data_IF_600860822416
#
_entry.id   IF_600860822416
#
_cell.length_a   1.000
_cell.length_b   1.000
_cell.length_c   1.000
_cell.angle_alpha   90.00
_cell.angle_beta   90.00
_cell.angle_gamma   90.00
#
_symmetry.space_group_name_H-M   'P 1'
#
loop_
_entity.id
_entity.type
_entity.pdbx_description
1 polymer ?
#
# COMPACT_ATOMS: atom_id res chain seq x y z
N UNK A 1 11.36 -2.61 -10.24
CA UNK A 1 10.00 -2.40 -11.19
C UNK A 1 8.89 -2.89 -9.93
N UNK A 2 7.88 -1.98 -9.95
CA UNK A 2 6.40 -1.60 -9.27
C UNK A 2 5.79 -2.14 -10.00
N UNK A 3 4.43 -2.93 -9.02
CA UNK A 3 3.54 -3.04 -9.44
C UNK A 3 1.89 -2.45 -9.53
N UNK A 4 1.98 -2.01 -10.50
CA UNK A 4 0.74 -1.21 -10.43
C UNK A 4 -0.84 -1.61 -10.83
N UNK A 5 -1.30 -1.46 -9.83
CA UNK A 5 -3.12 -1.84 -10.14
C UNK A 5 -3.75 -1.05 -10.62
N UNK A 6 -4.52 -1.00 -11.72
CA UNK A 6 -5.90 -0.22 -12.10
C UNK A 6 -6.87 -0.57 -12.47
N UNK A 7 -7.86 0.50 -12.35
CA UNK A 7 -9.41 -0.46 -12.97
C UNK A 7 -9.88 0.54 -14.32
N UNK A 8 -10.26 -0.19 -15.44
CA UNK A 8 -11.11 1.07 -16.38
C UNK A 8 -12.24 0.30 -16.76
N UNK A 9 -13.15 0.84 -17.03
CA UNK A 9 -14.35 0.31 -17.98
C UNK A 9 -14.02 -0.38 -19.03
N UNK A 10 -14.68 -2.15 -19.09
CA UNK A 10 -14.49 -2.63 -20.21
C UNK A 10 -14.62 -2.80 -21.58
N UNK A 11 -15.41 -1.87 -21.51
CA UNK A 11 -15.89 -1.29 -23.10
C UNK A 11 -14.27 0.40 -23.89
N UNK A 12 -13.64 0.41 -22.79
CA UNK A 12 -12.52 1.27 -22.91
C UNK A 12 -11.05 0.01 -22.94
N UNK A 13 -11.54 -1.05 -22.70
CA UNK A 13 -9.61 -1.30 -23.01
C UNK A 13 -9.56 -1.69 -24.65
N UNK A 14 -8.28 -1.28 -24.49
CA UNK A 14 -7.86 -1.65 -25.73
C UNK A 14 -6.45 -2.14 -26.32
N UNK A 15 -6.07 -2.79 -27.58
CA UNK A 15 -4.76 -3.68 -26.84
C UNK A 15 -3.20 -3.48 -27.50
N UNK A 16 -2.57 -3.85 -27.01
CA UNK A 16 -0.94 -2.89 -27.17
C UNK A 16 -0.67 -2.85 -28.41
N UNK A 17 -0.13 -1.71 -29.07
CA UNK A 17 0.29 -0.68 -28.43
C UNK A 17 -0.51 0.22 -28.33
N UNK A 18 -1.68 0.19 -28.31
CA UNK A 18 -2.40 1.21 -28.07
C UNK A 18 -2.60 1.96 -26.43
N UNK A 19 -2.89 3.19 -26.35
CA UNK A 19 -2.85 3.69 -24.62
C UNK A 19 -4.30 3.44 -24.50
N UNK A 20 -3.94 3.01 -23.06
CA UNK A 20 -5.35 3.07 -22.02
C UNK A 20 -6.16 4.38 -21.91
N UNK A 21 -7.36 4.71 -22.08
CA UNK A 21 -7.79 5.98 -21.38
C UNK A 21 -7.68 6.69 -20.23
N UNK A 22 -7.27 7.54 -19.65
CA UNK A 22 -7.19 8.25 -18.35
C UNK A 22 -8.14 8.79 -17.70
N UNK A 23 -8.94 9.13 -18.58
CA UNK A 23 -10.57 10.06 -18.09
C UNK A 23 -11.49 8.76 -17.03
N UNK A 24 -11.25 7.74 -17.03
CA UNK A 24 -12.15 7.16 -16.33
C UNK A 24 -11.21 5.40 -15.72
N UNK A 25 -10.33 6.06 -15.00
CA UNK A 25 -9.56 5.38 -14.04
C UNK A 25 -9.82 5.06 -12.50
N UNK A 26 -9.45 4.24 -12.15
CA UNK A 26 -9.13 4.04 -10.76
C UNK A 26 -7.72 3.48 -10.44
N UNK A 27 -7.48 3.75 -9.48
CA UNK A 27 -6.07 3.39 -8.75
C UNK A 27 -5.76 3.30 -7.60
N UNK A 28 -5.57 2.73 -6.81
CA UNK A 28 -5.15 2.54 -5.59
C UNK A 28 -4.34 3.56 -4.99
N UNK A 29 -4.48 4.32 -3.43
CA UNK A 29 -3.43 5.38 -2.91
C UNK A 29 -1.87 4.05 -2.40
N UNK A 30 -1.58 3.46 -3.17
CA UNK A 30 -0.21 2.75 -2.42
C UNK A 30 1.12 3.64 -1.86
N UNK A 31 1.14 2.85 -0.99
CA UNK A 31 2.50 3.64 -0.37
C UNK A 31 3.96 3.43 -1.30
N UNK A 32 4.64 4.94 -1.82
CA UNK A 32 5.86 4.67 -2.30
C UNK A 32 7.52 3.69 -2.40
N UNK A 33 6.23 2.61 -2.00
CA UNK A 33 7.23 1.92 -1.53
C UNK A 33 7.30 0.48 -2.52
N UNK A 34 8.14 0.22 -3.45
CA UNK A 34 8.03 -0.81 -4.45
C UNK A 34 7.96 -2.16 -3.85
N UNK A 35 8.49 -2.93 -3.14
CA UNK A 35 8.36 -4.07 -2.20
C UNK A 35 7.01 -4.26 -1.64
N UNK A 36 6.57 -2.88 -1.03
CA UNK A 36 5.44 -3.52 0.00
C UNK A 36 3.70 -3.78 -0.87
N UNK A 37 3.86 -4.19 -2.38
CA UNK A 37 2.92 -4.16 -2.84
C UNK A 37 2.75 -5.99 -3.42
N UNK A 38 3.96 -5.95 -3.35
CA UNK A 38 4.49 -7.69 -3.70
C UNK A 38 4.17 -8.60 -2.42
N UNK A 39 4.73 -7.68 -1.36
CA UNK A 39 4.78 -8.10 0.20
C UNK A 39 3.27 -8.15 0.49
N UNK A 40 2.34 -7.40 0.20
CA UNK A 40 1.06 -7.17 1.20
C UNK A 40 0.34 -8.27 0.26
N UNK A 41 0.37 -8.90 -0.75
CA UNK A 41 -0.23 -10.26 -1.59
C UNK A 41 0.42 -11.68 -0.95
N UNK A 42 1.58 -11.64 -0.34
CA UNK A 42 2.04 -12.51 0.16
C UNK A 42 1.00 -13.25 1.21
N UNK A 43 0.83 -14.10 1.08
CA UNK A 43 0.16 -15.15 1.76
C UNK A 43 -1.64 -14.94 1.49
N UNK A 44 -1.70 -14.37 0.42
CA UNK A 44 -2.88 -14.23 -0.06
C UNK A 44 -3.26 -14.70 -1.08
N UNK A 45 -4.61 -15.59 -1.67
CA UNK A 45 -4.84 -16.34 -2.75
C UNK A 45 -6.47 -15.54 -3.97
N UNK A 46 -6.10 -16.00 -5.00
CA UNK A 46 -6.73 -15.83 -6.28
C UNK A 46 -7.09 -16.68 -6.96
N UNK A 47 -8.48 -17.28 -6.87
CA UNK A 47 -8.89 -18.53 -7.56
C UNK A 47 -8.13 -19.98 -6.84
N UNK A 48 -7.62 -20.49 -5.84
CA UNK A 48 -6.99 -21.01 -5.96
C UNK A 48 -5.29 -21.09 -5.73
N UNK A 49 -4.61 -19.85 -6.42
CA UNK A 49 -3.00 -20.17 -6.64
C UNK A 49 -2.92 -18.47 -5.85
N UNK A 50 -1.29 -18.33 -5.23
CA UNK A 50 -1.07 -17.16 -4.66
C UNK A 50 -1.06 -16.27 -4.98
N UNK A 51 -1.54 -14.92 -4.80
CA UNK A 51 -1.98 -13.49 -5.73
C UNK A 51 -0.67 -13.27 -6.39
N UNK A 52 0.53 -13.62 -5.72
CA UNK A 52 1.69 -12.88 -5.88
C UNK A 52 2.22 -13.56 -7.20
N UNK A 53 2.15 -14.86 -6.88
CA UNK A 53 2.69 -15.75 -7.85
C UNK A 53 2.07 -15.42 -9.47
N UNK A 54 0.49 -15.33 -9.72
CA UNK A 54 -0.33 -15.38 -10.52
C UNK A 54 0.13 -13.69 -11.24
N UNK A 55 0.30 -12.68 -10.09
CA UNK A 55 0.72 -11.47 -10.75
C UNK A 55 2.22 -11.57 -11.57
N UNK A 56 3.14 -12.04 -10.98
CA UNK A 56 4.05 -12.58 -11.38
C UNK A 56 4.23 -13.03 -12.91
N UNK A 57 3.44 -14.00 -12.57
CA UNK A 57 3.11 -14.74 -14.25
C UNK A 57 2.14 -13.80 -15.11
N UNK A 58 1.74 -13.13 -15.13
CA UNK A 58 0.97 -11.96 -16.10
C UNK A 58 2.14 -11.18 -16.41
N UNK A 59 2.82 -10.67 -15.97
CA UNK A 59 3.59 -9.60 -16.10
C UNK A 59 5.17 -10.08 -16.67
N UNK A 60 5.59 -11.11 -15.75
CA UNK A 60 6.88 -11.30 -16.28
C UNK A 60 7.43 -12.70 -16.66
N UNK A 61 6.33 -13.55 -17.15
CA UNK A 61 5.92 -14.65 -18.13
C UNK A 61 6.12 -14.44 -19.01
N UNK A 62 6.66 -15.81 -20.10
CA UNK A 62 7.15 -15.59 -21.56
C UNK A 62 6.36 -15.07 -22.50
N UNK A 63 4.89 -14.63 -21.99
CA UNK A 63 3.95 -14.29 -22.83
C UNK A 63 3.76 -12.85 -23.10
N UNK A 64 3.89 -11.93 -23.49
CA UNK A 64 4.10 -10.04 -23.18
C UNK A 64 2.11 -9.74 -23.10
N UNK A 65 2.18 -8.82 -21.89
CA UNK A 65 0.72 -8.19 -21.85
C UNK A 65 0.71 -7.73 -22.62
N UNK A 66 -1.05 -8.34 -22.89
CA UNK A 66 -1.58 -8.37 -24.46
C UNK A 66 -2.29 -6.50 -23.96
N UNK A 67 -2.59 -5.98 -23.26
CA UNK A 67 -3.36 -4.67 -22.96
C UNK A 67 -2.57 -3.27 -23.34
N UNK A 68 -2.84 -2.04 -23.96
CA UNK A 68 -2.20 -1.25 -24.09
C UNK A 68 -1.54 -0.39 -22.14
N UNK A 69 -0.53 0.46 -22.67
CA UNK A 69 0.28 1.27 -21.12
C UNK A 69 -0.80 1.95 -21.01
N UNK A 70 -1.42 2.54 -19.72
CA UNK A 70 -2.09 3.27 -18.95
C UNK A 70 -1.62 4.43 -19.04
N UNK A 71 -0.68 5.02 -20.06
CA UNK A 71 0.13 6.49 -19.80
C UNK A 71 1.68 6.35 -19.26
N UNK A 72 2.19 7.27 -19.02
CA UNK A 72 3.43 7.69 -18.81
C UNK A 72 3.63 6.92 -17.05
N UNK A 73 5.05 6.46 -17.24
CA UNK A 73 5.34 5.79 -16.25
C UNK A 73 4.78 4.26 -15.76
N UNK A 74 4.06 3.68 -17.11
CA UNK A 74 3.14 2.46 -17.23
C UNK A 74 4.10 1.33 -17.94
N UNK A 75 3.86 0.20 -18.13
CA UNK A 75 4.48 -1.02 -19.28
C UNK A 75 3.08 -1.14 -19.85
N UNK A 76 3.19 -2.26 -20.81
CA UNK A 76 1.62 -3.02 -20.93
C UNK A 76 0.76 -3.65 -19.94
N UNK A 77 -0.06 -3.31 -20.11
CA UNK A 77 -0.87 -3.86 -19.12
C UNK A 77 -1.67 -5.99 -18.91
N UNK A 78 -1.94 -6.28 -18.26
CA UNK A 78 -2.92 -7.97 -17.98
C UNK A 78 -3.79 -7.53 -17.56
N UNK A 79 -4.83 -8.31 -18.00
CA UNK A 79 -6.05 -8.63 -16.86
C UNK A 79 -5.63 -9.35 -15.66
N UNK A 80 -5.63 -8.84 -14.53
CA UNK A 80 -5.61 -9.86 -13.28
C UNK A 80 -7.10 -10.47 -12.54
N UNK A 81 -8.34 -9.96 -13.11
CA UNK A 81 -9.28 -10.03 -12.56
C UNK A 81 -10.58 -9.34 -13.60
N UNK A 82 -11.56 -10.31 -13.60
CA UNK A 82 -12.66 -9.90 -14.68
C UNK A 82 -13.76 -10.12 -13.94
N UNK A 83 -14.58 -9.29 -14.06
CA UNK A 83 -16.40 -9.83 -13.93
C UNK A 83 -17.06 -10.46 -14.78
N UNK A 84 -18.04 -11.43 -14.33
CA UNK A 84 -18.28 -11.55 -13.13
C UNK A 84 -17.60 -12.59 -12.90
N UNK A 85 -16.87 -12.76 -13.69
CA UNK A 85 -16.07 -15.04 -13.09
C UNK A 85 -15.39 -14.79 -12.17
N UNK A 86 -14.72 -13.86 -12.59
CA UNK A 86 -13.84 -13.45 -11.25
C UNK A 86 -14.49 -12.55 -9.59
N UNK A 87 -15.40 -12.21 -9.80
CA UNK A 87 -15.71 -11.16 -8.75
C UNK A 87 -15.79 -11.89 -7.10
N UNK A 88 -16.24 -13.37 -7.25
CA UNK A 88 -16.20 -13.83 -5.94
C UNK A 88 -14.50 -14.33 -5.60
N UNK A 89 -13.89 -14.62 -6.26
CA UNK A 89 -12.74 -14.45 -5.83
C UNK A 89 -11.52 -12.92 -5.49
N UNK A 90 -12.06 -12.31 -6.12
CA UNK A 90 -11.92 -10.52 -5.80
C UNK A 90 -12.15 -10.46 -4.80
N UNK A 91 -13.30 -10.86 -4.39
CA UNK A 91 -14.07 -10.32 -2.44
C UNK A 91 -13.39 -10.87 -1.60
N UNK A 92 -13.07 -12.58 -2.01
CA UNK A 92 -12.81 -13.12 -0.90
C UNK A 92 -10.70 -12.47 -0.76
N UNK A 93 -10.15 -12.33 -1.98
CA UNK A 93 -8.31 -12.11 -1.83
C UNK A 93 -9.20 -10.43 -1.22
N UNK A 94 -10.08 -9.36 -1.59
CA UNK A 94 -10.12 -8.02 -0.07
C UNK A 94 -10.29 -8.46 1.09
N UNK A 95 -11.06 -9.91 1.15
CA UNK A 95 -11.33 -9.90 2.90
C UNK A 95 -10.05 -10.33 3.34
N UNK A 96 -9.23 -11.57 2.42
CA UNK A 96 -8.05 -11.67 3.19
C UNK A 96 -7.06 -10.88 3.38
N UNK A 97 -6.75 -9.94 2.71
CA UNK A 97 -5.99 -8.52 2.50
C UNK A 97 -6.04 -7.79 3.64
N UNK A 98 -7.40 -7.21 4.15
CA UNK A 98 -7.85 -7.05 5.00
C UNK A 98 -7.75 -7.69 6.75
N UNK A 99 -8.12 -9.13 6.32
CA UNK A 99 -7.57 -9.88 7.59
C UNK A 99 -6.08 -9.52 7.78
N UNK A 100 -5.73 -9.99 7.19
CA UNK A 100 -3.89 -9.82 7.09
C UNK A 100 -3.49 -8.77 7.71
N UNK A 101 -3.94 -7.42 7.02
CA UNK A 101 -3.47 -6.05 7.55
C UNK A 101 -3.94 -6.18 9.06
N UNK A 102 -5.04 -6.87 9.74
CA UNK A 102 -5.23 -6.57 11.14
C UNK A 102 -4.87 -7.17 11.72
N UNK A 103 -4.80 -8.25 11.28
CA UNK A 103 -3.56 -9.59 12.04
C UNK A 103 -2.24 -9.11 12.27
N UNK A 104 -1.45 -8.32 11.37
CA UNK A 104 -0.26 -8.10 11.30
C UNK A 104 0.02 -6.69 11.78
N UNK A 105 -1.25 -5.85 12.43
CA UNK A 105 -1.07 -4.07 12.65
C UNK A 105 -0.11 -3.93 13.86
N UNK A 106 0.07 -5.21 14.50
CA UNK A 106 0.97 -5.22 15.77
C UNK A 106 0.10 -4.46 16.43
N UNK A 107 1.17 -3.80 18.05
CA UNK A 107 0.76 -3.57 19.00
C UNK A 107 0.42 -2.23 18.87
N UNK A 108 -0.63 -1.00 19.01
CA UNK A 108 -0.96 0.26 18.89
C UNK A 108 -0.27 0.93 20.19
N UNK A 109 0.90 1.96 20.04
CA UNK A 109 1.19 2.56 21.11
C UNK A 109 0.57 3.88 21.37
N UNK A 110 0.27 5.10 22.36
CA UNK A 110 0.34 5.81 22.52
C UNK A 110 1.83 6.73 22.16
N UNK A 111 1.97 8.04 21.81
CA UNK A 111 3.30 8.45 21.74
C UNK A 111 3.25 9.85 22.41
N UNK A 112 4.29 9.80 23.22
CA UNK A 112 4.66 11.43 23.81
C UNK A 112 6.34 11.98 23.10
N UNK A 113 6.02 13.25 23.26
CA UNK A 113 7.04 14.00 23.78
C UNK A 113 7.43 14.95 24.80
N UNK A 114 9.01 14.96 25.21
CA UNK A 114 9.35 15.19 26.24
C UNK A 114 9.51 16.90 25.73
N UNK A 115 9.09 17.82 26.61
CA UNK A 115 8.59 19.11 25.99
C UNK A 115 10.29 20.13 26.14
N UNK A 116 11.25 19.64 26.95
CA UNK A 116 12.42 20.16 26.35
C UNK A 116 13.23 19.21 25.80
N UNK A 117 13.53 18.51 25.76
CA UNK A 117 14.34 17.69 24.29
C UNK A 117 13.39 17.31 23.25
N UNK A 118 12.42 17.30 23.15
CA UNK A 118 11.74 16.44 22.79
C UNK A 118 11.93 14.36 21.95
N UNK A 119 12.44 14.18 22.93
CA UNK A 119 12.90 12.82 22.99
C UNK A 119 11.28 12.13 23.11
N UNK A 120 11.44 10.72 22.75
CA UNK A 120 10.05 10.56 21.86
C UNK A 120 9.63 8.91 22.64
N UNK A 121 8.64 9.15 23.04
CA UNK A 121 7.92 7.95 24.29
C UNK A 121 6.82 7.43 23.63
N UNK A 122 6.75 5.42 22.94
CA UNK A 122 6.64 5.02 22.71
C UNK A 122 5.52 3.74 23.92
N UNK A 123 4.75 3.71 24.19
CA UNK A 123 4.16 3.02 25.27
C UNK A 123 3.02 1.97 24.30
N UNK A 124 2.67 0.79 24.45
CA UNK A 124 1.74 -0.24 23.29
C UNK A 124 0.04 0.51 24.82
N UNK A 125 -0.92 0.74 24.01
CA UNK A 125 -1.99 0.81 24.68
C UNK A 125 -2.15 0.68 25.97
N UNK A 126 -2.21 -1.26 25.43
CA UNK A 126 -2.40 -2.33 26.70
C UNK A 126 -2.03 -1.79 28.03
N UNK A 127 -0.60 -1.35 28.45
CA UNK A 127 0.12 -0.87 28.90
C UNK A 127 0.23 0.45 29.29
N UNK A 128 -0.63 1.56 29.16
CA UNK A 128 -0.68 2.46 29.70
C UNK A 128 -1.28 2.87 30.74
N UNK A 129 -0.78 3.65 31.27
CA UNK A 129 -1.36 4.25 32.68
C UNK A 129 -1.19 5.71 33.44
N UNK A 130 -1.56 6.24 33.47
CA UNK A 130 -1.47 7.63 33.85
C UNK A 130 0.14 7.65 35.28
N UNK A 131 1.38 8.18 34.43
CA UNK A 131 2.16 7.33 35.46
C UNK A 131 2.85 8.92 35.02
N UNK A 132 3.83 9.90 35.90
CA UNK A 132 5.00 10.54 35.48
C UNK A 132 6.31 10.09 35.71
N UNK A 133 7.03 9.75 34.52
CA UNK A 133 8.28 9.65 34.03
C UNK A 133 9.44 10.17 33.97
N UNK A 134 10.91 10.17 34.22
CA UNK A 134 11.61 10.86 33.86
C UNK A 134 12.50 11.05 32.68
N UNK A 135 12.44 11.99 31.61
CA UNK A 135 13.33 11.64 30.73
C UNK A 135 14.28 11.56 30.91
N UNK A 136 14.58 10.49 29.85
CA UNK A 136 16.14 9.62 29.80
C UNK A 136 17.24 10.89 29.18
N UNK A 137 16.89 11.31 28.89
CA UNK A 137 17.68 12.26 27.53
C UNK A 137 18.49 13.65 28.92
N UNK A 138 17.58 13.98 29.58
CA UNK A 138 17.36 15.59 29.92
C UNK A 138 16.64 15.64 31.57
N UNK A 139 15.98 14.69 32.30
CA UNK A 139 15.60 14.00 33.29
C UNK A 139 14.67 15.39 33.60
N UNK A 140 13.80 15.86 32.46
CA UNK A 140 12.53 16.55 32.66
C UNK A 140 11.21 15.74 32.70
N UNK A 141 10.56 16.17 33.58
CA UNK A 141 9.29 15.05 34.11
C UNK A 141 8.62 15.04 32.57
N UNK A 142 8.25 13.60 32.39
CA UNK A 142 7.40 13.86 30.91
C UNK A 142 6.03 13.08 31.75
N UNK A 143 4.71 13.84 31.53
CA UNK A 143 3.66 13.01 31.87
C UNK A 143 2.93 11.64 30.65
N UNK A 144 2.95 10.77 31.18
CA UNK A 144 2.16 9.78 30.24
C UNK A 144 0.91 9.44 30.05
N UNK A 145 0.16 10.55 30.16
CA UNK A 145 -1.30 10.87 30.36
C UNK A 145 -2.13 10.56 28.63
N UNK A 146 -3.39 9.35 28.72
CA UNK A 146 -3.78 9.15 27.33
C UNK A 146 -4.36 10.36 26.36
N UNK A 147 -4.43 11.72 27.63
CA UNK A 147 -4.94 12.81 27.02
C UNK A 147 -4.09 13.76 26.48
N UNK A 148 -2.62 13.64 26.61
CA UNK A 148 -1.52 14.14 26.42
C UNK A 148 -0.91 13.64 25.19
N UNK A 149 -1.38 12.98 24.86
CA UNK A 149 -0.93 11.80 23.61
C UNK A 149 -1.03 12.47 22.64
N UNK A 150 0.70 12.44 21.68
CA UNK A 150 0.25 13.03 20.63
C UNK A 150 -0.23 12.42 18.98
N UNK A 151 -0.83 10.82 19.74
CA UNK A 151 -1.86 10.15 19.30
C UNK A 151 -1.64 9.10 19.18
N UNK A 152 -1.82 7.57 18.50
CA UNK A 152 -2.08 6.45 18.54
C UNK A 152 -0.70 6.01 17.09
N UNK A 153 0.03 5.77 17.43
CA UNK A 153 1.27 5.04 16.26
C UNK A 153 1.15 3.65 16.49
N UNK A 154 1.12 2.80 15.49
CA UNK A 154 1.36 1.17 15.51
C UNK A 154 3.22 1.00 16.08
N UNK A 155 3.26 0.08 16.89
CA UNK A 155 4.90 0.29 16.80
C UNK A 155 5.77 -1.04 15.98
N UNK A 156 5.14 -1.10 14.84
CA UNK A 156 5.22 -2.19 13.84
C UNK A 156 7.07 -1.11 12.72
N UNK A 157 7.78 -1.71 12.61
CA UNK A 157 8.66 -1.73 11.48
C UNK A 157 7.94 -0.82 10.41
N UNK A 158 8.40 0.60 10.08
CA UNK A 158 8.10 1.42 8.84
C UNK A 158 7.40 0.45 7.37
N UNK A 159 8.56 -0.61 7.60
CA UNK A 159 8.24 -1.43 5.76
C UNK A 159 6.95 -2.27 6.19
N UNK A 160 6.47 -2.55 7.26
CA UNK A 160 5.49 -3.85 7.82
C UNK A 160 4.33 -2.91 7.55
N UNK A 161 4.38 -1.54 8.26
CA UNK A 161 3.61 -0.10 8.37
C UNK A 161 2.69 -0.49 6.75
N UNK A 162 3.49 0.03 5.88
CA UNK A 162 3.37 0.34 5.05
C UNK A 162 3.04 -0.74 3.87
N UNK A 163 3.24 -1.81 3.93
CA UNK A 163 2.19 -3.40 3.71
C UNK A 163 1.07 -3.35 3.99
N UNK A 164 1.09 -3.12 5.04
CA UNK A 164 -0.74 -3.37 5.67
C UNK A 164 -1.83 -2.14 4.96
N UNK A 165 -1.08 -0.73 5.00
CA UNK A 165 -1.39 0.37 4.13
C UNK A 165 -2.15 -0.35 2.97
N UNK A 166 -0.87 -1.07 2.49
CA UNK A 166 -1.21 -1.43 0.85
C UNK A 166 -2.19 -2.67 0.82
N UNK A 167 -2.51 -3.83 1.27
CA UNK A 167 -3.29 -4.07 2.06
C UNK A 167 -4.48 -3.51 2.28
N UNK A 168 -5.24 -2.70 2.79
CA UNK A 168 -6.25 -2.13 3.22
C UNK A 168 -6.37 -0.85 1.88
N UNK A 169 -5.84 -0.64 1.36
CA UNK A 169 -5.99 0.32 0.09
C UNK A 169 -6.00 -1.01 -0.82
N UNK A 170 -5.42 -1.46 -0.77
CA UNK A 170 -5.45 -3.01 -2.58
C UNK A 170 -7.36 -3.26 -2.19
N UNK A 171 -7.45 -3.67 -0.96
CA UNK A 171 -8.91 -4.42 -0.72
C UNK A 171 -10.19 -3.54 -0.74
N UNK A 172 -9.58 -1.89 -0.30
CA UNK A 172 -11.12 -0.95 -0.73
C UNK A 172 -10.59 -0.59 -2.15
N UNK A 173 -9.61 -0.71 -3.25
CA UNK A 173 -10.26 -0.57 -4.45
C UNK A 173 -10.86 -1.61 -5.25
N UNK A 174 -10.11 -3.25 -4.80
CA UNK A 174 -10.89 -4.11 -5.39
C UNK A 174 -12.62 -4.25 -5.33
N UNK A 175 -13.32 -3.90 -4.25
CA UNK A 175 -14.47 -3.78 -3.92
C UNK A 175 -14.60 -2.48 -4.40
N UNK A 176 -14.15 -1.55 -4.46
CA UNK A 176 -14.42 -0.47 -5.99
C UNK A 176 -14.57 -0.72 -7.20
N UNK A 177 -13.69 -1.40 -7.65
CA UNK A 177 -13.48 -1.94 -9.21
C UNK A 177 -14.74 -3.09 -9.43
N UNK A 178 -15.09 -3.80 -8.43
CA UNK A 178 -16.10 -4.53 -8.53
C UNK A 178 -17.40 -4.25 -7.94
N UNK A 179 -17.48 -3.14 -7.55
CA UNK A 179 -18.97 -2.14 -7.59
C UNK A 179 -19.31 -1.74 -9.28
N UNK A 180 -18.62 -1.31 -10.08
CA UNK A 180 -18.73 -0.69 -11.17
C UNK A 180 -18.52 -1.62 -11.70
N UNK A 181 -18.29 -2.96 -11.53
CA UNK A 181 -18.28 -4.19 -13.01
C UNK A 181 -16.82 -3.92 -13.45
N UNK A 182 -15.82 -3.13 -13.05
CA UNK A 182 -14.80 -3.24 -13.70
C UNK A 182 -13.73 -3.76 -13.95
N UNK A 183 -13.19 -4.68 -15.00
CA UNK A 183 -11.96 -5.25 -14.74
C UNK A 183 -10.57 -4.57 -14.05
N UNK A 184 -9.93 -5.48 -12.87
CA UNK A 184 -8.42 -4.99 -12.58
C UNK A 184 -7.62 -5.63 -13.74
N UNK A 185 -6.90 -4.53 -13.77
CA UNK A 185 -5.23 -4.74 -14.65
C UNK A 185 -4.58 -4.23 -13.86
N UNK A 186 -3.32 -4.99 -14.12
CA UNK A 186 -1.44 -4.90 -13.38
C UNK A 186 -0.54 -4.51 -14.76
N UNK A 187 -0.09 -3.39 -14.53
CA UNK A 187 1.16 -3.25 -14.83
C UNK A 187 2.52 -3.00 -14.35
N UNK A 188 3.89 -2.76 -14.97
CA UNK A 188 4.84 -2.40 -14.18
C UNK A 188 5.04 -1.04 -14.24
N UNK A 189 4.91 -0.58 -13.21
CA UNK A 189 5.48 0.75 -13.15
C UNK A 189 6.94 1.38 -13.01
N UNK A 190 7.64 2.18 -13.06
CA UNK A 190 8.32 2.68 -13.77
C UNK A 190 8.91 3.06 -12.38
N UNK A 191 10.45 3.02 -11.48
CA UNK A 191 10.69 3.17 -10.38
C UNK A 191 10.79 5.07 -10.76
N UNK A 192 9.57 5.57 -8.94
CA UNK A 192 9.44 7.39 -8.75
C UNK A 192 11.05 7.37 -9.22
N UNK A 193 11.27 8.52 -9.91
CA UNK A 193 12.69 9.27 -10.18
C UNK A 193 13.02 9.70 -8.82
N UNK A 194 14.37 9.01 -8.20
CA UNK A 194 15.07 9.69 -7.05
C UNK A 194 14.82 10.50 -6.84
N UNK A 195 14.59 11.15 -5.87
CA UNK A 195 14.06 12.92 -5.22
C UNK A 195 15.33 13.41 -5.78
N UNK A 196 15.87 14.29 -6.24
CA UNK A 196 16.83 15.30 -6.58
C UNK A 196 17.62 15.30 -5.24
N UNK A 197 18.41 15.14 -5.54
CA UNK A 197 19.54 15.92 -4.53
C UNK A 197 18.92 17.41 -4.61
N UNK A 198 18.71 18.24 -4.09
CA UNK A 198 18.49 20.09 -4.15
C UNK A 198 20.13 20.20 -4.50
N UNK A 199 20.35 20.67 -5.61
CA UNK A 199 21.89 21.49 -6.26
C UNK A 199 21.97 22.61 -4.75
N UNK A 200 23.23 21.97 -4.18
CA UNK A 200 23.95 23.43 -3.58
C UNK A 200 24.25 24.31 -4.69
N UNK A 201 23.72 25.19 -4.65
CA UNK A 201 24.20 26.72 -5.19
C UNK A 201 25.84 26.63 -5.21
N UNK A 202 26.92 26.53 -6.27
CA UNK A 202 28.19 26.62 -6.06
C UNK A 202 28.19 27.82 -6.00
N UNK A 203 28.64 28.93 -5.18
CA UNK A 203 29.18 30.32 -5.27
C UNK A 203 30.59 30.34 -5.86
N UNK A 204 30.52 31.18 -6.71
CA UNK A 204 31.43 31.97 -7.18
C UNK A 204 32.34 32.80 -6.00
#
# INVERSE_FOLDING_TARGET
MAFRFLAIPAHRLVDFPKTLPDDERLEPQLPPVHEAVERALAGAEFRDLRARDRLRALLQGDRPPGLGSPGKGFGPSAVFAQPPQDLPALLRLADELEQLARREAGERALVWKCGECSARYAVPVALVRQVSIRCERCGHPVQLSSQESLGEEALIDPFQGAVNTSRHELASFFREAMARGWPVLVSEGAAPAPRGRSATPSTA
#
